data_IF_305465255604
#
_entry.id   IF_305465255604
#
_cell.length_a   1.000
_cell.length_b   1.000
_cell.length_c   1.000
_cell.angle_alpha   90.00
_cell.angle_beta   90.00
_cell.angle_gamma   90.00
#
_symmetry.space_group_name_H-M   'P 1'
#
loop_
_entity.id
_entity.type
_entity.pdbx_description
1 polymer ?
#
# COMPACT_ATOMS: atom_id res chain seq x y z
N UNK A 1 -65.22 -27.72 -42.70
CA UNK A 1 -65.22 -27.76 -41.06
C UNK A 1 -63.88 -26.86 -40.51
N UNK A 2 -63.97 -25.92 -40.85
CA UNK A 2 -63.14 -24.84 -39.54
C UNK A 2 -62.76 -24.88 -38.54
N UNK A 3 -61.63 -26.10 -38.32
CA UNK A 3 -61.21 -25.84 -36.77
C UNK A 3 -60.91 -24.23 -36.03
N UNK A 4 -61.67 -23.94 -35.21
CA UNK A 4 -61.27 -23.07 -34.39
C UNK A 4 -59.97 -23.70 -33.51
N UNK A 5 -59.13 -22.81 -33.81
CA UNK A 5 -58.08 -23.03 -32.73
C UNK A 5 -58.20 -22.40 -31.49
N UNK A 6 -58.58 -23.31 -30.46
CA UNK A 6 -58.59 -22.32 -28.82
C UNK A 6 -57.02 -21.64 -28.53
N UNK A 7 -57.20 -20.03 -28.77
CA UNK A 7 -55.98 -19.51 -28.21
C UNK A 7 -55.84 -19.97 -26.96
N UNK A 8 -54.82 -20.62 -26.27
CA UNK A 8 -54.24 -20.90 -25.07
C UNK A 8 -54.63 -19.39 -24.33
N UNK A 9 -54.80 -19.69 -22.92
CA UNK A 9 -54.87 -18.73 -22.35
C UNK A 9 -53.62 -17.58 -21.73
N UNK A 10 -53.10 -16.65 -22.59
CA UNK A 10 -52.20 -15.25 -22.53
C UNK A 10 -51.79 -14.96 -20.54
N UNK A 11 -51.01 -15.16 -19.52
CA UNK A 11 -50.65 -15.03 -18.59
C UNK A 11 -50.20 -13.83 -18.31
N UNK A 12 -50.63 -12.93 -17.49
CA UNK A 12 -50.71 -11.40 -16.62
C UNK A 12 -50.96 -11.63 -15.73
N UNK A 13 -49.33 -11.00 -14.86
CA UNK A 13 -49.90 -10.39 -13.21
C UNK A 13 -50.68 -9.45 -13.31
N UNK A 14 -51.01 -9.60 -12.12
CA UNK A 14 -51.98 -8.47 -11.26
C UNK A 14 -51.61 -6.90 -10.93
N UNK A 15 -49.65 -7.25 -10.76
CA UNK A 15 -49.36 -6.16 -11.23
C UNK A 15 -48.98 -4.98 -12.50
N UNK A 16 -49.13 -6.04 -13.19
CA UNK A 16 -49.24 -5.10 -14.63
C UNK A 16 -50.46 -5.09 -15.28
N UNK A 17 -51.44 -5.29 -14.40
CA UNK A 17 -52.50 -4.60 -14.97
C UNK A 17 -53.83 -3.73 -14.71
N UNK A 18 -53.70 -2.43 -15.37
CA UNK A 18 -54.60 -1.56 -14.97
C UNK A 18 -56.05 -1.50 -14.67
N UNK A 19 -56.94 -0.97 -14.02
CA UNK A 19 -58.50 -1.26 -13.48
C UNK A 19 -58.93 -1.22 -14.30
N UNK A 20 -58.41 -1.06 -16.04
CA UNK A 20 -59.52 -0.83 -17.37
C UNK A 20 -59.18 -2.18 -17.96
N UNK A 21 -58.27 -2.34 -17.64
CA UNK A 21 -57.90 -3.66 -18.28
C UNK A 21 -58.73 -4.93 -17.87
N UNK A 22 -59.76 -5.07 -16.60
CA UNK A 22 -60.16 -5.92 -15.83
C UNK A 22 -61.54 -6.08 -16.21
N UNK A 23 -62.08 -5.29 -17.03
CA UNK A 23 -63.45 -5.04 -17.20
C UNK A 23 -63.51 -4.87 -19.00
N UNK A 24 -63.04 -5.88 -19.64
CA UNK A 24 -63.32 -6.72 -20.84
C UNK A 24 -64.50 -7.07 -20.75
N UNK A 25 -65.43 -5.84 -22.05
CA UNK A 25 -67.17 -6.58 -22.12
C UNK A 25 -67.31 -8.03 -22.95
N UNK A 26 -66.04 -8.57 -23.24
CA UNK A 26 -65.96 -10.18 -23.64
C UNK A 26 -65.49 -11.52 -23.23
N UNK A 27 -65.47 -10.97 -21.37
CA UNK A 27 -65.69 -11.95 -20.68
C UNK A 27 -64.68 -12.36 -19.10
N UNK A 28 -65.11 -12.63 -18.32
CA UNK A 28 -64.39 -12.29 -17.18
C UNK A 28 -62.89 -12.99 -16.56
N UNK A 29 -62.41 -11.94 -16.42
CA UNK A 29 -60.86 -12.30 -16.49
C UNK A 29 -61.10 -13.30 -15.26
N UNK A 30 -59.81 -14.22 -14.98
CA UNK A 30 -59.99 -15.34 -13.73
C UNK A 30 -58.59 -15.08 -13.35
N UNK A 31 -58.53 -13.70 -12.51
CA UNK A 31 -57.41 -13.43 -11.64
C UNK A 31 -56.98 -14.38 -10.58
N UNK A 32 -55.85 -15.04 -10.90
CA UNK A 32 -55.32 -16.06 -10.13
C UNK A 32 -54.27 -15.21 -9.02
N UNK A 33 -54.60 -14.75 -7.91
CA UNK A 33 -53.81 -14.75 -7.00
C UNK A 33 -53.15 -15.55 -6.36
N UNK A 34 -51.30 -15.84 -6.70
CA UNK A 34 -50.64 -16.90 -5.68
C UNK A 34 -50.68 -16.20 -4.62
N UNK A 35 -51.50 -17.12 -3.39
CA UNK A 35 -50.87 -17.36 -2.15
C UNK A 35 -49.88 -17.31 -1.83
N UNK A 36 -49.02 -16.26 -0.82
CA UNK A 36 -47.71 -16.30 -0.26
C UNK A 36 -47.97 -16.69 1.15
N UNK A 37 -47.76 -18.32 0.84
CA UNK A 37 -47.82 -18.90 2.25
C UNK A 37 -46.48 -19.10 2.51
N UNK A 38 -45.93 -18.77 3.50
CA UNK A 38 -44.35 -19.74 4.27
C UNK A 38 -44.60 -20.60 3.96
N UNK A 39 -44.11 -21.36 3.58
CA UNK A 39 -43.57 -22.84 3.36
C UNK A 39 -42.69 -22.96 4.07
N UNK A 40 -42.26 -23.27 5.38
CA UNK A 40 -40.99 -23.73 5.80
C UNK A 40 -40.16 -25.08 5.44
N UNK A 41 -41.15 -25.95 5.68
CA UNK A 41 -40.98 -27.45 5.35
C UNK A 41 -40.07 -27.48 3.64
N UNK A 42 -40.68 -26.75 2.70
CA UNK A 42 -39.87 -26.50 1.36
C UNK A 42 -38.55 -25.64 1.52
N UNK A 43 -38.38 -24.60 2.25
CA UNK A 43 -37.62 -24.01 2.40
C UNK A 43 -35.86 -24.83 2.77
N UNK A 44 -36.75 -25.27 4.22
CA UNK A 44 -35.82 -26.71 4.66
C UNK A 44 -34.83 -27.38 3.38
N UNK A 45 -35.99 -28.38 2.72
CA UNK A 45 -35.30 -29.09 1.80
C UNK A 45 -34.24 -28.35 0.95
N UNK A 46 -34.36 -27.09 0.11
CA UNK A 46 -33.99 -26.55 -0.68
C UNK A 46 -32.67 -26.09 0.30
N UNK A 47 -32.89 -25.78 1.41
CA UNK A 47 -31.63 -25.11 2.41
C UNK A 47 -30.57 -26.43 2.48
N UNK A 48 -30.85 -27.36 2.67
CA UNK A 48 -30.12 -29.06 2.92
C UNK A 48 -29.17 -28.96 1.26
N UNK A 49 -30.31 -28.87 0.91
CA UNK A 49 -29.79 -29.14 -1.31
C UNK A 49 -28.75 -28.30 -1.07
N UNK A 50 -28.83 -27.07 -1.14
CA UNK A 50 -27.73 -26.30 -1.04
C UNK A 50 -26.64 -26.12 -0.63
N UNK A 51 -26.89 -26.82 0.80
CA UNK A 51 -25.70 -26.60 1.71
C UNK A 51 -24.52 -27.43 1.68
N UNK A 52 -23.41 -26.47 1.44
CA UNK A 52 -22.29 -26.98 1.63
C UNK A 52 -22.05 -27.74 2.88
N UNK A 53 -20.79 -28.63 2.44
CA UNK A 53 -20.81 -29.86 3.92
C UNK A 53 -19.67 -29.43 5.07
N UNK A 54 -20.14 -29.86 5.69
CA UNK A 54 -19.48 -29.36 6.89
C UNK A 54 -18.29 -29.31 7.25
N UNK A 55 -17.92 -30.68 6.55
CA UNK A 55 -16.44 -31.46 7.00
C UNK A 55 -15.33 -29.79 6.26
N UNK A 56 -15.70 -28.94 5.59
CA UNK A 56 -14.86 -28.15 4.89
C UNK A 56 -14.13 -27.22 5.97
N UNK A 57 -12.65 -26.99 5.53
CA UNK A 57 -11.99 -25.88 6.38
C UNK A 57 -12.25 -24.49 6.09
N UNK A 58 -12.79 -23.88 7.21
CA UNK A 58 -13.41 -22.70 6.74
C UNK A 58 -12.45 -21.40 6.19
N UNK A 59 -10.95 -21.83 5.45
CA UNK A 59 -10.79 -21.10 4.74
C UNK A 59 -11.55 -20.75 3.38
N UNK A 60 -12.45 -22.61 2.99
CA UNK A 60 -12.62 -22.66 1.39
C UNK A 60 -14.04 -21.80 2.05
N UNK A 61 -14.88 -21.57 2.95
CA UNK A 61 -15.82 -20.45 3.11
C UNK A 61 -15.69 -19.05 3.16
N UNK A 62 -14.65 -18.53 4.12
CA UNK A 62 -14.40 -17.20 4.61
C UNK A 62 -15.55 -16.40 5.13
N UNK A 63 -16.60 -17.75 6.37
CA UNK A 63 -17.97 -16.81 6.26
C UNK A 63 -17.53 -16.49 7.36
N UNK A 64 -18.21 -15.20 8.07
CA UNK A 64 -18.13 -14.77 9.38
C UNK A 64 -19.37 -14.68 10.04
N UNK A 65 -20.30 -15.52 11.01
CA UNK A 65 -21.22 -15.23 11.47
C UNK A 65 -21.47 -14.36 12.58
N UNK A 66 -21.98 -13.00 12.89
CA UNK A 66 -21.98 -12.06 14.01
C UNK A 66 -22.74 -12.78 15.41
N UNK A 67 -22.37 -12.44 16.29
CA UNK A 67 -23.10 -13.33 17.21
C UNK A 67 -24.12 -12.61 17.89
N UNK A 68 -23.65 -10.77 17.77
CA UNK A 68 -24.82 -9.70 18.21
C UNK A 68 -25.67 -9.45 16.90
N UNK A 69 -27.01 -9.83 16.81
CA UNK A 69 -27.99 -8.92 15.80
C UNK A 69 -27.82 -7.17 16.06
N UNK A 70 -27.59 -6.58 15.05
CA UNK A 70 -27.43 -5.49 14.71
C UNK A 70 -28.82 -4.63 15.32
N UNK A 71 -28.47 -3.95 15.88
CA UNK A 71 -29.65 -2.88 16.84
C UNK A 71 -29.28 -1.34 16.30
N UNK A 72 -30.18 -0.98 15.68
CA UNK A 72 -29.94 0.71 15.22
C UNK A 72 -31.74 1.13 16.04
N UNK A 73 -31.47 2.14 17.01
CA UNK A 73 -32.55 2.48 17.20
C UNK A 73 -33.86 3.38 16.34
N UNK A 74 -33.13 3.79 15.77
CA UNK A 74 -33.97 4.58 14.52
C UNK A 74 -33.30 3.85 12.87
N UNK A 75 -34.10 3.19 12.31
CA UNK A 75 -33.69 2.50 11.16
C UNK A 75 -33.28 4.04 9.82
N UNK A 76 -34.39 4.94 10.00
CA UNK A 76 -33.70 6.12 9.17
C UNK A 76 -32.42 7.15 9.71
N UNK A 77 -31.41 6.93 10.56
CA UNK A 77 -30.49 7.75 10.99
C UNK A 77 -29.40 6.80 10.09
N UNK A 78 -29.19 7.45 9.25
CA UNK A 78 -27.71 6.97 8.44
C UNK A 78 -26.84 6.68 9.00
N UNK A 79 -26.15 7.65 10.08
CA UNK A 79 -24.91 7.88 10.91
C UNK A 79 -25.31 6.82 11.50
N UNK A 80 -25.75 6.43 12.30
CA UNK A 80 -26.04 5.34 13.40
C UNK A 80 -26.20 3.79 12.89
N UNK A 81 -26.56 4.06 11.96
CA UNK A 81 -26.65 2.87 10.81
C UNK A 81 -25.37 2.31 10.26
N UNK A 82 -24.84 3.30 9.41
CA UNK A 82 -23.45 3.14 9.11
C UNK A 82 -22.44 2.64 10.34
N UNK A 83 -22.70 3.73 11.32
CA UNK A 83 -21.44 2.99 12.69
C UNK A 83 -21.76 1.32 12.78
N UNK A 84 -22.86 1.11 12.88
CA UNK A 84 -23.24 -0.32 13.54
C UNK A 84 -22.95 -1.01 12.75
N UNK A 85 -23.05 -1.12 11.06
CA UNK A 85 -22.17 -1.61 10.10
C UNK A 85 -20.90 -1.98 9.83
N UNK A 86 -20.31 -1.00 10.37
CA UNK A 86 -18.97 -0.47 10.44
C UNK A 86 -18.50 -1.28 11.51
N UNK A 87 -18.56 -1.57 12.98
CA UNK A 87 -18.19 -2.10 13.63
C UNK A 87 -18.80 -3.66 13.63
N UNK A 88 -19.85 -4.36 12.82
CA UNK A 88 -19.97 -5.81 12.57
C UNK A 88 -19.09 -5.94 11.97
N UNK A 89 -18.84 -5.58 10.52
CA UNK A 89 -17.48 -5.43 9.51
C UNK A 89 -16.04 -6.09 10.63
N UNK A 90 -15.56 -4.80 11.06
CA UNK A 90 -14.40 -4.49 12.26
C UNK A 90 -14.71 -6.02 12.94
N UNK A 91 -15.83 -6.29 13.32
CA UNK A 91 -15.40 -7.89 14.40
C UNK A 91 -15.19 -8.65 13.64
N UNK A 92 -15.97 -9.09 12.30
CA UNK A 92 -16.02 -9.99 11.86
C UNK A 92 -14.54 -10.14 10.86
N UNK A 93 -13.69 -9.24 10.60
CA UNK A 93 -12.59 -8.88 10.23
C UNK A 93 -11.48 -9.29 11.12
N UNK A 94 -11.78 -9.01 12.74
CA UNK A 94 -10.90 -9.75 13.69
C UNK A 94 -10.65 -11.11 13.83
N UNK A 95 -12.20 -11.77 13.91
CA UNK A 95 -12.54 -13.08 13.93
C UNK A 95 -11.22 -13.89 12.65
N UNK A 96 -12.16 -13.40 11.59
CA UNK A 96 -11.07 -13.84 10.25
C UNK A 96 -9.88 -13.71 10.42
N UNK A 97 -8.98 -12.85 10.90
CA UNK A 97 -7.96 -12.78 11.00
C UNK A 97 -7.01 -13.92 11.94
N UNK A 98 -7.70 -13.87 12.85
CA UNK A 98 -7.14 -15.25 14.09
C UNK A 98 -7.41 -16.09 13.13
N UNK A 99 -9.04 -17.05 12.40
CA UNK A 99 -9.20 -18.27 11.53
C UNK A 99 -8.05 -17.97 10.30
N UNK A 100 -7.35 -17.38 9.40
CA UNK A 100 -6.69 -16.80 8.88
C UNK A 100 -4.89 -16.97 9.24
N UNK A 101 -4.83 -16.97 10.63
CA UNK A 101 -3.35 -17.13 11.23
C UNK A 101 -3.44 -19.00 11.51
N UNK A 102 -4.53 -18.97 12.17
CA UNK A 102 -5.00 -21.01 12.86
C UNK A 102 -4.49 -21.90 10.97
N UNK A 103 -5.02 -20.92 9.96
CA UNK A 103 -4.89 -21.91 8.47
C UNK A 103 -3.78 -21.74 8.21
N UNK A 104 -2.79 -21.02 8.83
CA UNK A 104 -1.47 -20.89 8.07
C UNK A 104 -1.15 -20.20 6.33
N UNK A 105 -2.51 -19.06 6.61
CA UNK A 105 -2.55 -18.38 5.27
C UNK A 105 -1.65 -16.74 5.54
N UNK A 106 -1.24 -16.32 4.65
CA UNK A 106 -1.24 -14.97 4.73
C UNK A 106 -2.35 -13.67 4.69
N UNK A 107 -2.40 -12.78 5.25
CA UNK A 107 -3.95 -12.01 5.58
C UNK A 107 -3.27 -10.82 4.93
N UNK A 108 -2.00 -10.02 5.34
CA UNK A 108 -1.95 -9.17 4.61
C UNK A 108 -1.08 -8.95 3.12
N UNK A 109 -1.38 -8.17 2.23
CA UNK A 109 -1.14 -8.23 0.61
C UNK A 109 0.50 -7.85 1.20
N UNK A 110 1.27 -8.57 0.16
CA UNK A 110 2.81 -8.12 0.93
C UNK A 110 2.82 -6.90 0.22
N UNK A 111 3.77 -5.79 0.41
CA UNK A 111 4.17 -4.51 0.09
C UNK A 111 4.50 -4.72 -1.66
N UNK A 112 5.54 -5.77 -1.66
CA UNK A 112 5.86 -5.91 -3.46
C UNK A 112 4.65 -6.52 -4.08
N UNK A 113 3.43 -6.67 -3.91
CA UNK A 113 2.77 -7.30 -4.68
C UNK A 113 1.82 -6.65 -5.55
N UNK A 114 2.20 -6.64 -6.77
CA UNK A 114 0.78 -5.97 -8.02
C UNK A 114 0.53 -6.76 -8.90
N UNK A 115 -0.88 -6.38 -8.30
CA UNK A 115 -1.79 -7.01 -9.19
C UNK A 115 -2.97 -6.18 -9.51
N UNK A 116 -4.14 -6.37 -10.46
CA UNK A 116 -4.91 -5.05 -11.09
C UNK A 116 -6.08 -5.09 -10.20
N UNK A 117 -6.19 -3.56 -9.49
CA UNK A 117 -6.95 -3.55 -8.26
C UNK A 117 -8.34 -2.92 -8.85
N UNK A 118 -9.24 -3.14 -8.22
CA UNK A 118 -10.64 -3.21 -8.78
C UNK A 118 -10.85 -1.91 -9.14
N UNK A 119 -9.99 -0.45 -8.80
CA UNK A 119 -9.97 0.62 -9.07
C UNK A 119 -8.95 1.14 -9.99
N UNK A 120 -8.94 2.20 -11.13
CA UNK A 120 -7.58 2.41 -11.30
C UNK A 120 -6.75 3.34 -10.61
N UNK A 121 -5.49 3.14 -11.30
CA UNK A 121 -4.58 4.63 -10.00
C UNK A 121 -4.98 5.72 -10.81
N UNK A 122 -5.64 6.13 -12.12
CA UNK A 122 -5.69 7.36 -12.35
C UNK A 122 -7.44 7.53 -11.33
N UNK A 123 -8.06 7.09 -11.61
CA UNK A 123 -9.52 7.33 -10.43
C UNK A 123 -9.11 7.55 -8.68
N UNK A 124 -8.07 6.85 -8.60
CA UNK A 124 -7.27 6.74 -7.22
C UNK A 124 -6.68 8.43 -7.40
N UNK A 125 -6.01 8.43 -8.03
CA UNK A 125 -5.17 10.10 -8.18
C UNK A 125 -6.82 11.18 -8.01
N UNK A 126 -7.60 10.95 -8.93
CA UNK A 126 -8.85 12.08 -8.82
C UNK A 126 -9.20 12.23 -7.49
N UNK A 127 -9.65 11.26 -6.82
CA UNK A 127 -10.02 10.86 -5.28
C UNK A 127 -8.79 11.73 -4.32
N UNK A 128 -7.69 11.44 -4.51
CA UNK A 128 -6.61 12.19 -3.58
C UNK A 128 -6.56 14.05 -4.09
N UNK A 129 -6.80 13.99 -5.14
CA UNK A 129 -6.75 15.71 -5.38
C UNK A 129 -8.00 15.97 -5.28
N UNK A 130 -9.29 15.18 -4.86
CA UNK A 130 -10.50 15.90 -3.62
C UNK A 130 -10.54 16.11 -2.53
N UNK A 131 -9.53 14.76 -1.75
CA UNK A 131 -9.11 15.11 -0.30
C UNK A 131 -7.80 16.14 0.08
N UNK A 132 -6.78 16.47 -0.94
CA UNK A 132 -6.29 17.42 -0.79
C UNK A 132 -6.99 19.13 -0.92
N UNK A 133 -7.88 19.03 -1.71
CA UNK A 133 -8.82 20.47 -2.06
C UNK A 133 -9.62 20.59 -0.56
N UNK A 134 -10.22 19.58 -0.17
CA UNK A 134 -11.05 19.38 1.36
C UNK A 134 -9.99 19.79 2.15
N UNK A 135 -9.21 19.35 2.03
CA UNK A 135 -7.77 19.83 3.54
C UNK A 135 -7.05 21.22 3.35
N UNK A 136 -7.32 21.70 2.38
CA UNK A 136 -7.18 23.06 2.18
C UNK A 136 -7.85 24.08 2.43
N UNK A 137 -9.18 23.43 2.39
CA UNK A 137 -10.40 24.52 3.14
C UNK A 137 -10.94 24.29 4.12
N UNK A 138 -9.81 23.92 5.13
CA UNK A 138 -9.14 24.00 6.72
C UNK A 138 -10.46 22.48 7.51
N UNK A 139 -10.67 21.85 6.94
CA UNK A 139 -11.92 20.78 7.33
C UNK A 139 -10.60 19.37 7.82
N UNK A 140 -10.61 19.57 9.44
CA UNK A 140 -9.31 18.85 10.21
C UNK A 140 -9.83 17.33 10.03
N UNK A 141 -10.89 16.68 9.86
CA UNK A 141 -11.45 15.76 9.27
C UNK A 141 -10.99 15.36 7.95
N UNK A 142 -10.68 16.03 6.70
CA UNK A 142 -10.12 15.97 5.55
C UNK A 142 -8.70 15.93 5.79
N UNK A 143 -7.92 16.52 6.95
CA UNK A 143 -6.23 16.34 6.49
C UNK A 143 -6.07 15.29 7.16
N UNK A 144 -6.86 14.62 8.15
CA UNK A 144 -6.53 13.41 8.84
C UNK A 144 -6.94 11.89 7.58
N UNK A 145 -7.84 12.07 7.12
CA UNK A 145 -8.18 11.43 6.06
C UNK A 145 -7.07 11.17 4.49
N UNK A 146 -6.57 12.79 4.32
CA UNK A 146 -5.93 12.86 3.53
C UNK A 146 -4.28 12.29 3.82
N UNK A 147 -3.62 12.45 5.44
CA UNK A 147 -2.23 12.00 6.11
C UNK A 147 -2.58 10.50 5.66
N UNK A 148 -3.81 10.01 6.42
CA UNK A 148 -3.86 8.10 5.94
C UNK A 148 -3.83 7.76 4.77
N UNK A 149 -4.43 8.51 3.69
CA UNK A 149 -4.01 8.30 2.27
C UNK A 149 -2.87 8.37 1.94
N UNK A 150 -1.80 9.09 2.07
CA UNK A 150 -0.51 9.23 1.69
C UNK A 150 0.14 8.64 2.18
N UNK A 151 -0.14 7.59 3.87
CA UNK A 151 0.79 7.06 4.25
C UNK A 151 0.51 5.65 3.49
N UNK A 152 -0.70 5.10 2.95
CA UNK A 152 -0.74 4.64 1.78
C UNK A 152 -0.48 4.12 0.68
N UNK A 153 -0.28 5.59 0.28
CA UNK A 153 0.57 5.64 -1.25
C UNK A 153 1.97 5.73 -0.85
N UNK A 154 2.52 5.83 0.05
CA UNK A 154 4.25 6.05 0.29
C UNK A 154 4.61 4.66 0.28
N UNK A 155 3.34 3.38 0.65
CA UNK A 155 3.65 2.07 0.69
C UNK A 155 3.89 1.63 -0.56
N UNK A 156 2.81 1.96 -1.39
CA UNK A 156 3.13 1.40 -2.65
C UNK A 156 3.82 2.33 -3.86
N UNK A 157 4.31 3.07 -3.80
CA UNK A 157 5.06 4.03 -4.51
C UNK A 157 6.61 3.35 -4.22
N UNK A 158 6.81 2.98 -2.75
CA UNK A 158 8.50 2.53 -2.54
C UNK A 158 8.46 1.63 -4.15
N UNK A 159 7.31 0.41 -4.18
CA UNK A 159 7.92 -0.57 -5.03
C UNK A 159 7.57 -0.31 -6.59
N UNK A 160 6.96 0.81 -7.04
CA UNK A 160 6.91 1.39 -8.59
C UNK A 160 8.20 2.23 -8.35
N UNK A 161 8.85 2.82 -7.59
CA UNK A 161 10.48 2.90 -7.89
C UNK A 161 11.41 2.12 -7.70
N UNK A 162 11.36 0.98 -6.82
CA UNK A 162 12.20 -0.28 -7.09
C UNK A 162 12.14 -1.37 -8.30
N UNK A 163 10.57 -1.32 -9.10
CA UNK A 163 10.67 -1.63 -10.55
C UNK A 163 10.61 -0.78 -11.19
N UNK A 164 10.94 0.39 -11.42
CA UNK A 164 11.31 1.60 -12.47
C UNK A 164 13.08 1.53 -12.38
N UNK A 165 13.43 1.08 -11.26
CA UNK A 165 14.95 0.64 -11.08
C UNK A 165 15.26 0.00 -11.36
N UNK A 166 14.63 -1.13 -11.22
CA UNK A 166 15.01 -2.75 -11.95
C UNK A 166 14.62 -2.56 -13.29
N UNK A 167 13.88 -2.01 -13.78
CA UNK A 167 13.56 -2.16 -15.32
C UNK A 167 14.50 -0.97 -16.00
N UNK A 168 15.08 -0.23 -15.51
CA UNK A 168 16.09 0.73 -15.80
C UNK A 168 17.46 -0.03 -15.89
N UNK A 169 18.07 -0.79 -15.06
CA UNK A 169 18.65 -2.07 -14.63
C UNK A 169 18.70 -2.77 -15.88
N UNK A 170 17.92 -3.00 -16.21
CA UNK A 170 17.35 -4.43 -17.24
C UNK A 170 17.70 -3.73 -18.69
N UNK A 171 17.37 -2.46 -18.87
CA UNK A 171 17.29 -2.04 -19.85
C UNK A 171 19.09 -1.59 -20.20
N UNK A 172 19.74 -1.25 -19.15
CA UNK A 172 20.94 -0.54 -19.24
C UNK A 172 22.02 -1.61 -19.29
N UNK A 173 21.45 -2.73 -19.00
CA UNK A 173 22.33 -3.77 -18.20
C UNK A 173 22.43 -4.62 -19.53
N UNK A 174 21.80 -4.48 -20.53
CA UNK A 174 21.78 -5.27 -22.23
C UNK A 174 23.00 -4.56 -23.08
N UNK A 175 23.78 -3.70 -22.28
CA UNK A 175 25.23 -2.82 -23.12
C UNK A 175 26.01 -3.04 -22.67
N UNK A 176 26.46 -3.26 -21.09
CA UNK A 176 27.67 -4.32 -21.09
C UNK A 176 27.75 -5.06 -20.27
N UNK A 177 27.73 -6.36 -21.20
CA UNK A 177 28.61 -8.19 -20.83
C UNK A 177 29.90 -8.27 -20.45
N UNK A 178 30.33 -6.70 -20.08
CA UNK A 178 31.89 -7.06 -19.64
C UNK A 178 32.34 -6.56 -18.18
N UNK A 179 31.37 -5.96 -17.18
CA UNK A 179 32.09 -5.92 -16.10
C UNK A 179 31.90 -6.69 -14.95
N UNK A 180 32.48 -7.57 -14.77
CA UNK A 180 33.20 -7.75 -13.59
C UNK A 180 32.32 -8.91 -12.71
N UNK A 181 32.40 -9.84 -12.78
CA UNK A 181 31.40 -10.96 -11.62
C UNK A 181 31.98 -11.33 -10.47
N UNK A 182 33.00 -10.90 -10.27
CA UNK A 182 33.47 -10.39 -8.50
C UNK A 182 32.80 -9.13 -7.88
N UNK A 183 31.57 -8.29 -8.17
CA UNK A 183 31.36 -7.53 -7.16
C UNK A 183 29.99 -8.00 -7.19
N UNK A 184 29.54 -9.01 -7.64
CA UNK A 184 28.17 -9.83 -6.83
C UNK A 184 28.54 -10.91 -6.44
N UNK A 185 29.58 -11.56 -5.97
CA UNK A 185 29.82 -12.75 -5.49
C UNK A 185 29.98 -11.87 -3.54
N UNK A 186 30.24 -10.79 -3.54
CA UNK A 186 30.28 -9.83 -2.18
C UNK A 186 29.34 -9.34 -1.61
N UNK A 187 28.37 -9.23 -2.33
CA UNK A 187 27.17 -8.95 -1.80
C UNK A 187 25.87 -9.58 -1.27
N UNK A 188 26.15 -10.87 -2.35
CA UNK A 188 25.71 -12.31 -1.91
C UNK A 188 26.35 -12.76 -0.80
N UNK A 189 27.30 -13.33 -0.05
CA UNK A 189 28.19 -13.78 0.60
C UNK A 189 27.84 -12.77 1.97
N UNK A 190 27.82 -11.19 1.60
CA UNK A 190 27.37 -10.71 3.15
C UNK A 190 25.77 -10.82 3.64
N UNK A 191 25.26 -11.33 2.71
CA UNK A 191 23.45 -11.97 3.08
C UNK A 191 23.24 -13.23 3.74
N UNK A 192 23.92 -13.84 3.59
CA UNK A 192 24.16 -15.43 4.03
C UNK A 192 24.71 -15.59 5.05
N UNK A 193 25.75 -14.51 5.74
CA UNK A 193 26.24 -14.50 7.07
C UNK A 193 25.70 -13.80 7.58
N UNK A 194 24.14 -13.25 7.21
CA UNK A 194 23.53 -13.11 8.42
C UNK A 194 22.36 -13.30 9.33
N UNK A 195 22.21 -14.58 8.75
CA UNK A 195 21.11 -15.71 9.39
C UNK A 195 21.63 -16.39 10.91
N UNK A 196 22.92 -17.08 10.68
CA UNK A 196 23.56 -17.47 11.07
C UNK A 196 24.60 -16.71 12.28
N UNK A 197 25.12 -16.44 13.47
CA UNK A 197 26.08 -16.53 14.50
C UNK A 197 25.82 -15.40 15.84
N UNK A 198 25.11 -16.20 16.70
CA UNK A 198 25.74 -14.89 17.93
C UNK A 198 27.04 -15.26 18.55
N UNK A 199 27.91 -14.26 18.45
CA UNK A 199 29.11 -14.10 19.69
C UNK A 199 30.67 -14.40 18.61
N UNK A 200 31.49 -13.42 19.26
CA UNK A 200 32.84 -12.77 18.61
C UNK A 200 33.01 -12.75 17.38
N UNK A 201 34.22 -11.55 17.27
CA UNK A 201 35.24 -10.76 16.86
C UNK A 201 35.67 -11.31 15.59
N UNK A 202 36.10 -10.20 14.88
CA UNK A 202 37.37 -9.95 13.69
C UNK A 202 36.39 -8.57 13.30
N UNK A 203 37.62 -7.44 13.88
CA UNK A 203 38.46 -6.99 13.41
C UNK A 203 39.43 -7.00 12.06
N UNK A 204 38.93 -6.13 11.09
CA UNK A 204 40.04 -5.11 9.98
C UNK A 204 40.00 -5.25 8.72
N UNK A 205 38.98 -4.50 8.67
CA UNK A 205 38.93 -3.70 7.37
C UNK A 205 39.50 -2.27 7.66
N UNK A 206 40.21 -1.18 6.92
CA UNK A 206 40.55 -0.29 7.05
C UNK A 206 39.46 0.85 6.70
N UNK A 207 38.09 1.29 7.16
CA UNK A 207 37.44 2.47 6.79
C UNK A 207 38.80 3.49 5.97
N UNK A 208 38.51 4.40 5.30
CA UNK A 208 39.28 5.01 4.47
C UNK A 208 38.92 6.49 5.49
N UNK A 209 39.52 7.16 6.17
CA UNK A 209 39.44 8.19 7.18
C UNK A 209 39.97 9.05 6.43
N UNK A 210 39.21 10.04 5.91
CA UNK A 210 38.65 11.75 5.07
C UNK A 210 39.75 12.29 5.99
N UNK A 211 40.55 12.98 5.97
CA UNK A 211 41.33 13.95 6.77
C UNK A 211 40.15 15.09 6.92
N UNK A 212 40.46 15.89 8.29
CA UNK A 212 39.29 16.63 8.87
C UNK A 212 39.42 17.81 7.38
N UNK A 213 40.34 18.53 6.84
CA UNK A 213 40.66 19.11 5.80
C UNK A 213 39.86 18.84 4.12
N UNK A 214 39.69 17.63 4.28
CA UNK A 214 38.53 17.42 3.43
C UNK A 214 37.20 17.66 3.16
N UNK A 215 37.08 17.55 5.05
CA UNK A 215 35.58 17.40 4.80
C UNK A 215 35.04 19.04 5.31
N UNK A 216 36.23 19.91 5.60
CA UNK A 216 36.10 21.36 5.44
C UNK A 216 36.29 21.90 4.65
N UNK A 217 36.71 21.20 3.40
CA UNK A 217 36.69 21.83 1.89
C UNK A 217 35.25 21.35 1.45
N UNK A 218 34.40 20.83 1.89
CA UNK A 218 32.67 20.20 1.55
C UNK A 218 32.13 21.67 1.98
N UNK A 219 32.11 22.04 3.44
CA UNK A 219 31.43 23.01 3.62
C UNK A 219 31.73 24.03 3.98
N UNK A 220 33.28 24.93 3.37
CA UNK A 220 33.66 25.85 3.47
C UNK A 220 32.91 26.50 2.03
N UNK A 221 32.40 26.15 1.05
CA UNK A 221 31.42 27.09 0.06
C UNK A 221 30.30 28.07 0.97
N UNK A 222 30.20 27.79 2.31
CA UNK A 222 28.76 28.44 2.85
C UNK A 222 29.12 29.92 3.32
N UNK A 223 29.49 30.94 2.64
CA UNK A 223 29.61 32.46 3.05
C UNK A 223 30.87 33.03 1.62
N UNK A 224 29.97 32.97 0.42
CA UNK A 224 30.45 34.27 -0.75
C UNK A 224 28.90 34.95 -1.25
N UNK A 225 29.03 36.06 -0.11
CA UNK A 225 28.09 36.98 -0.37
C UNK A 225 27.89 36.93 -1.60
N UNK A 226 26.44 37.32 -2.36
CA UNK A 226 26.29 37.68 -3.74
C UNK A 226 26.15 38.87 -3.90
N UNK A 227 27.58 39.32 -4.64
CA UNK A 227 27.63 40.49 -5.92
C UNK A 227 28.96 40.31 -5.85
N UNK A 228 29.50 40.55 -7.32
CA UNK A 228 30.24 40.34 -8.11
C UNK A 228 30.04 39.59 -9.18
N UNK A 229 29.99 39.96 -10.15
CA UNK A 229 30.09 39.72 -11.99
C UNK A 229 31.50 40.00 -12.19
N UNK A 230 32.24 38.90 -12.11
CA UNK A 230 33.25 38.86 -13.98
C UNK A 230 33.65 37.82 -13.95
N UNK A 231 33.82 38.36 -15.51
CA UNK A 231 34.27 36.89 -16.83
C UNK A 231 35.84 35.92 -16.71
N UNK A 232 35.70 35.55 -17.02
CA UNK A 232 36.95 34.86 -17.51
C UNK A 232 37.84 34.20 -16.15
N UNK A 233 37.82 33.04 -16.02
CA UNK A 233 39.42 32.32 -16.01
C UNK A 233 39.56 30.47 -16.34
N UNK A 234 39.73 30.68 -17.66
CA UNK A 234 40.21 29.05 -17.73
C UNK A 234 41.27 28.54 -17.01
N UNK A 235 40.87 27.09 -16.55
CA UNK A 235 41.68 25.97 -16.34
C UNK A 235 43.54 26.57 -16.15
N UNK A 236 44.03 25.85 -15.15
CA UNK A 236 44.16 24.16 -15.79
C UNK A 236 45.10 23.05 -14.30
N UNK A 237 44.35 21.98 -14.25
CA UNK A 237 44.80 21.11 -12.88
C UNK A 237 45.09 20.12 -13.86
N UNK A 238 46.66 19.96 -14.45
CA UNK A 238 47.67 19.21 -14.78
C UNK A 238 48.83 19.43 -14.63
N UNK A 239 49.75 18.84 -14.41
CA UNK A 239 51.30 18.68 -13.68
C UNK A 239 51.42 18.87 -12.03
N UNK A 240 52.36 18.02 -11.86
CA UNK A 240 53.15 17.75 -11.75
C UNK A 240 54.61 18.12 -11.39
N UNK A 241 55.10 17.82 -10.16
CA UNK A 241 56.35 18.06 -9.25
C UNK A 241 56.56 19.10 -8.52
N UNK A 242 56.37 19.31 -7.41
CA UNK A 242 57.33 20.49 -6.66
C UNK A 242 58.29 19.91 -5.36
N UNK A 243 59.16 20.60 -4.99
CA UNK A 243 60.63 20.21 -4.99
C UNK A 243 60.31 20.67 -3.50
N UNK A 244 61.63 20.11 -2.65
CA UNK A 244 61.61 20.10 -1.22
C UNK A 244 61.46 21.67 -0.55
N UNK A 245 61.66 21.60 1.00
CA UNK A 245 61.26 22.37 1.63
C UNK A 245 61.81 24.23 2.04
N UNK A 246 60.69 24.54 2.61
CA UNK A 246 60.97 24.96 3.90
C UNK A 246 60.62 25.25 5.19
N UNK A 247 60.92 24.54 6.73
CA UNK A 247 60.78 24.84 7.89
C UNK A 247 59.80 26.07 8.02
N UNK A 248 58.50 25.33 8.72
CA UNK A 248 58.11 26.30 9.88
C UNK A 248 57.82 25.69 10.94
N UNK A 249 58.17 25.76 11.75
CA UNK A 249 58.08 25.25 12.56
C UNK A 249 56.29 25.58 13.57
N UNK A 250 55.88 24.29 13.49
CA UNK A 250 54.67 24.24 13.52
C UNK A 250 54.12 24.46 15.33
N UNK A 251 54.08 25.32 15.98
CA UNK A 251 53.33 25.84 17.54
C UNK A 251 52.82 24.51 17.97
N UNK A 252 53.37 23.58 18.91
CA UNK A 252 52.40 22.63 19.37
C UNK A 252 51.52 22.56 19.79
N UNK A 253 49.95 22.12 19.83
CA UNK A 253 48.95 21.90 20.27
C UNK A 253 48.48 22.43 21.89
N UNK A 254 47.59 23.09 22.28
CA UNK A 254 47.20 23.48 23.33
C UNK A 254 47.48 22.41 24.72
N UNK A 255 46.91 21.23 24.62
CA UNK A 255 47.25 20.08 25.34
C UNK A 255 48.13 19.86 25.45
N UNK A 256 49.27 19.91 24.26
CA UNK A 256 50.48 19.49 24.65
C UNK A 256 51.60 20.27 25.39
N UNK A 257 50.98 21.69 25.35
CA UNK A 257 51.71 22.57 25.88
C UNK A 257 51.02 22.65 27.76
N UNK A 258 49.88 21.95 27.90
CA UNK A 258 49.84 22.09 29.17
C UNK A 258 50.80 21.10 29.86
N UNK A 259 50.91 19.54 29.15
CA UNK A 259 52.01 18.52 29.60
C UNK A 259 53.33 19.82 30.05
N UNK A 260 53.96 20.16 29.20
CA UNK A 260 55.00 20.45 29.04
C UNK A 260 55.38 21.35 30.30
N UNK A 261 54.41 22.55 30.67
CA UNK A 261 53.90 23.16 32.04
C UNK A 261 53.93 22.44 33.07
N UNK A 262 53.59 21.04 33.35
CA UNK A 262 53.53 21.01 34.12
C UNK A 262 54.72 19.48 34.80
N UNK A 263 55.23 19.55 33.73
CA UNK A 263 56.46 18.70 33.98
C UNK A 263 57.46 19.76 34.36
N UNK A 264 57.74 20.78 34.39
CA UNK A 264 58.29 21.75 35.04
C UNK A 264 58.44 22.23 36.56
N UNK A 265 58.04 21.65 37.10
CA UNK A 265 57.67 21.66 39.00
C UNK A 265 57.78 19.90 39.45
#
# INVERSE_FOLDING_TARGET
MATKVEKEPEWYRLEDLDPEDIDDEFGDMIIEQRLQVNNEDALERIADDLKLSEDLPWIETLTVISKECINVPDVFDDLKREEAFYNQALEAVHIAREKIKEADATFLVPENFIAPMLKDDQHMEEVYQKLVEEAKDGNEEALYRLHAFEKQRKKTSRVDEKQKMLSRKRKEGKEDTELKEDDFELEMEGLEDSTERTGKNKLNVPRKQYTRDARDAKYSLGKRGREGKQEDRANPAKKGMSIRKKSSLKRPGKAKRQKMRNQQK
#
